data_IF_474947062615
#
_entry.id   IF_474947062615
#
_cell.length_a   1.000
_cell.length_b   1.000
_cell.length_c   1.000
_cell.angle_alpha   90.00
_cell.angle_beta   90.00
_cell.angle_gamma   90.00
#
_symmetry.space_group_name_H-M   'P 1'
#
loop_
_entity.id
_entity.type
_entity.pdbx_description
1 polymer ?
#
# COMPACT_ATOMS: atom_id res chain seq x y z
N UNK A 1 -6.62 -8.79 -9.51
CA UNK A 1 -5.42 -8.54 -10.67
C UNK A 1 -4.37 -7.58 -9.72
N UNK A 2 -3.54 -7.96 -10.25
CA UNK A 2 -2.11 -6.67 -9.77
C UNK A 2 -2.07 -5.85 -10.25
N UNK A 3 -1.56 -4.49 -9.76
CA UNK A 3 -1.40 -3.65 -10.48
C UNK A 3 -0.27 -3.75 -11.38
N UNK A 4 -0.08 -3.60 -12.37
CA UNK A 4 0.87 -3.96 -13.70
C UNK A 4 1.83 -2.87 -13.60
N UNK A 5 3.33 -3.98 -13.43
CA UNK A 5 4.67 -2.68 -13.94
C UNK A 5 4.61 -2.35 -15.17
N UNK A 6 3.91 -1.30 -15.22
CA UNK A 6 3.76 -0.63 -16.34
C UNK A 6 5.57 0.34 -16.74
N UNK A 7 5.77 0.74 -15.40
CA UNK A 7 7.19 1.71 -15.00
C UNK A 7 8.49 0.55 -15.67
N UNK A 8 8.31 -0.34 -14.82
CA UNK A 8 9.29 -1.21 -14.93
C UNK A 8 9.26 -1.40 -16.95
N UNK A 9 8.78 -1.97 -17.80
CA UNK A 9 9.05 -1.86 -19.37
C UNK A 9 8.83 -1.05 -19.70
N UNK A 10 8.29 0.15 -19.35
CA UNK A 10 8.74 1.55 -19.91
C UNK A 10 10.36 1.27 -19.96
N UNK A 11 10.78 1.47 -18.92
CA UNK A 11 12.48 1.12 -18.67
C UNK A 11 13.22 0.64 -19.61
N UNK A 12 12.91 -0.55 -19.81
CA UNK A 12 13.24 -1.89 -20.43
C UNK A 12 13.41 -1.24 -22.30
N UNK A 13 12.18 -0.60 -22.42
CA UNK A 13 12.05 -0.47 -23.93
C UNK A 13 13.45 1.16 -24.14
N UNK A 14 13.22 1.80 -23.13
CA UNK A 14 14.10 3.42 -23.32
C UNK A 14 15.81 2.62 -23.60
N UNK A 15 15.85 1.78 -22.86
CA UNK A 15 17.18 1.54 -22.35
C UNK A 15 17.59 0.27 -23.79
N UNK A 16 16.68 0.47 -24.36
CA UNK A 16 16.97 -0.94 -25.44
C UNK A 16 17.88 -1.10 -26.57
N UNK A 17 18.16 0.41 -27.05
CA UNK A 17 19.12 0.59 -27.75
C UNK A 17 20.41 1.09 -27.44
N UNK A 18 20.90 1.55 -25.82
CA UNK A 18 21.91 1.49 -25.31
C UNK A 18 22.29 -0.28 -25.08
N UNK A 19 21.53 -1.02 -23.98
CA UNK A 19 22.25 -2.24 -23.70
C UNK A 19 20.91 -2.99 -23.61
N UNK A 20 20.65 -4.18 -23.67
CA UNK A 20 19.64 -5.12 -23.33
C UNK A 20 19.34 -5.17 -22.13
N UNK A 21 18.22 -5.05 -21.44
CA UNK A 21 18.36 -4.70 -20.12
C UNK A 21 16.99 -5.62 -19.70
N UNK A 22 17.03 -6.55 -18.57
CA UNK A 22 15.96 -7.84 -18.25
C UNK A 22 16.30 -7.75 -16.29
N UNK A 23 14.88 -8.07 -16.33
CA UNK A 23 14.11 -8.13 -14.96
C UNK A 23 14.53 -6.66 -14.19
N UNK A 24 13.94 -5.68 -15.13
CA UNK A 24 13.54 -4.39 -14.19
C UNK A 24 12.48 -4.22 -13.15
N UNK A 25 12.36 -3.87 -12.91
CA UNK A 25 11.85 -3.87 -11.30
C UNK A 25 11.87 -2.43 -10.35
N UNK A 26 10.86 -1.99 -9.90
CA UNK A 26 10.39 -1.48 -8.93
C UNK A 26 10.83 -1.68 -7.37
N UNK A 27 12.50 -1.68 -7.06
CA UNK A 27 12.90 -2.38 -5.77
C UNK A 27 12.02 -1.86 -4.45
N UNK A 28 12.18 -0.25 -4.43
CA UNK A 28 11.60 0.39 -3.23
C UNK A 28 10.99 1.46 -3.43
N UNK A 29 9.76 1.54 -3.06
CA UNK A 29 8.85 3.26 -2.74
C UNK A 29 8.65 3.60 -1.60
N UNK A 30 9.07 4.90 -1.15
CA UNK A 30 9.49 5.42 0.36
C UNK A 30 8.21 6.48 0.26
N UNK A 31 7.53 6.73 1.15
CA UNK A 31 6.66 7.86 1.58
C UNK A 31 7.36 8.92 2.45
N UNK A 32 7.90 9.93 1.87
CA UNK A 32 8.75 11.09 2.53
C UNK A 32 7.59 11.65 3.49
N UNK A 33 6.51 12.27 3.23
CA UNK A 33 5.62 13.26 3.77
C UNK A 33 4.19 12.21 3.78
N UNK A 34 3.62 12.22 4.63
CA UNK A 34 2.30 11.48 4.74
C UNK A 34 1.22 12.18 4.30
N UNK A 35 0.58 11.79 3.61
CA UNK A 35 -1.16 13.14 3.44
C UNK A 35 -1.58 13.71 4.91
N UNK A 36 -2.20 14.54 4.92
CA UNK A 36 -3.02 14.70 6.10
C UNK A 36 -3.90 13.91 5.97
N UNK A 37 -4.91 13.23 7.04
CA UNK A 37 -5.59 12.44 7.23
C UNK A 37 -6.93 13.06 7.11
N UNK A 38 -7.62 12.77 5.59
CA UNK A 38 -9.18 12.99 5.71
C UNK A 38 -10.26 11.83 5.21
N UNK A 39 -10.77 11.86 6.53
CA UNK A 39 -12.26 10.77 6.19
C UNK A 39 -12.93 10.25 4.75
N UNK A 40 -13.04 11.38 4.50
CA UNK A 40 -14.00 11.70 3.09
C UNK A 40 -12.98 10.66 2.02
N UNK A 41 -11.49 11.13 1.80
CA UNK A 41 -10.85 10.96 0.66
C UNK A 41 -10.49 9.28 1.32
N UNK A 42 -10.31 8.81 2.22
CA UNK A 42 -10.15 7.76 2.70
C UNK A 42 -11.55 6.55 2.57
N UNK A 43 -12.48 7.42 2.88
CA UNK A 43 -14.04 6.41 2.20
C UNK A 43 -13.75 6.34 0.70
N UNK A 44 -13.34 7.07 -0.11
CA UNK A 44 -13.94 7.18 -1.15
C UNK A 44 -12.75 6.28 -1.88
N UNK A 45 -11.54 5.45 -1.64
CA UNK A 45 -10.16 5.07 -1.84
C UNK A 45 -10.95 3.63 -1.22
N UNK A 46 -12.00 3.17 -0.26
CA UNK A 46 -12.87 2.25 0.00
C UNK A 46 -13.52 1.72 -0.47
N UNK A 47 -14.28 2.60 -1.06
CA UNK A 47 -15.77 2.57 -1.69
C UNK A 47 -16.02 1.39 -2.41
N UNK A 48 -14.58 0.60 -2.84
CA UNK A 48 -15.39 0.06 -4.22
C UNK A 48 -14.69 -1.50 -3.21
N UNK A 49 -16.08 -1.86 -2.24
CA UNK A 49 -15.79 -3.42 -1.87
C UNK A 49 -16.46 -3.49 -0.62
N UNK A 50 -17.95 -3.97 -1.02
CA UNK A 50 -18.74 -4.23 -0.08
C UNK A 50 -20.28 -3.28 0.60
N UNK A 51 -21.12 -3.61 0.33
CA UNK A 51 -22.28 -2.80 0.70
C UNK A 51 -23.02 -3.67 2.09
N UNK A 52 -23.12 -2.88 3.00
CA UNK A 52 -23.53 -2.99 4.17
C UNK A 52 -23.26 -2.44 5.71
N UNK A 53 -24.13 -1.87 5.93
CA UNK A 53 -24.34 -1.31 7.61
C UNK A 53 -23.41 -0.56 8.09
N UNK A 54 -23.93 0.88 8.47
CA UNK A 54 -23.73 2.10 9.30
C UNK A 54 -23.64 1.77 10.73
N UNK A 55 -22.51 2.71 11.73
CA UNK A 55 -22.86 2.99 12.50
C UNK A 55 -21.93 4.29 12.90
N UNK A 56 -22.29 5.49 13.06
CA UNK A 56 -22.03 6.60 13.96
C UNK A 56 -21.28 6.33 14.50
N UNK A 57 -19.68 7.07 14.45
CA UNK A 57 -18.87 7.14 15.59
C UNK A 57 -18.28 8.70 15.84
N UNK A 58 -18.13 9.91 17.17
CA UNK A 58 -18.53 10.70 16.95
C UNK A 58 -16.94 11.80 16.34
N UNK A 59 -16.58 12.84 16.15
CA UNK A 59 -15.56 13.43 16.21
C UNK A 59 -15.09 13.57 17.49
N UNK A 60 -13.65 13.92 17.75
CA UNK A 60 -12.89 13.98 18.95
C UNK A 60 -12.10 12.43 19.14
N UNK A 61 -10.99 12.15 18.82
CA UNK A 61 -9.43 11.36 19.64
C UNK A 61 -9.85 10.40 19.25
N UNK A 62 -9.93 9.16 18.12
CA UNK A 62 -9.52 7.93 18.36
C UNK A 62 -8.61 7.64 16.64
N UNK A 63 -7.01 7.82 17.18
CA UNK A 63 -5.75 7.49 16.61
C UNK A 63 -5.90 6.37 17.49
N UNK A 64 -6.12 5.22 17.87
CA UNK A 64 -5.57 4.66 19.01
C UNK A 64 -3.99 4.09 18.26
N UNK A 65 -3.59 4.72 19.52
CA UNK A 65 -2.09 4.64 19.50
C UNK A 65 -1.97 3.33 20.00
N UNK A 66 -1.48 2.56 18.77
CA UNK A 66 -1.43 0.97 19.25
C UNK A 66 -0.06 1.24 19.59
N UNK A 67 0.73 0.76 21.00
CA UNK A 67 1.91 0.34 21.46
C UNK A 67 1.99 -0.93 20.81
N UNK A 68 2.82 -0.54 19.56
CA UNK A 68 3.56 -2.00 19.34
C UNK A 68 4.81 -2.36 20.36
N UNK A 69 4.30 -3.20 21.79
CA UNK A 69 5.16 -3.46 22.63
C UNK A 69 6.91 -4.16 21.55
N UNK A 70 8.04 -3.85 21.74
CA UNK A 70 8.90 -4.63 20.61
C UNK A 70 9.57 -5.97 20.86
N UNK A 71 8.32 -6.28 20.97
CA UNK A 71 8.44 -7.99 20.30
C UNK A 71 7.75 -8.96 19.83
N UNK A 72 7.14 -8.10 19.03
CA UNK A 72 5.54 -9.34 18.20
C UNK A 72 6.34 -9.21 16.83
N UNK A 73 7.09 -10.49 16.90
CA UNK A 73 7.22 -11.79 15.74
C UNK A 73 6.02 -12.63 15.44
N UNK A 74 5.47 -12.15 13.99
CA UNK A 74 4.55 -13.25 13.83
C UNK A 74 4.45 -14.46 13.85
N UNK A 75 3.49 -15.18 14.33
CA UNK A 75 3.70 -16.54 13.71
C UNK A 75 4.46 -17.26 12.45
N UNK A 76 5.80 -18.01 12.56
CA UNK A 76 5.47 -18.84 11.40
C UNK A 76 4.75 -19.91 11.60
N UNK A 77 3.84 -19.51 10.22
CA UNK A 77 3.28 -20.88 10.02
C UNK A 77 3.76 -22.06 9.29
N UNK A 78 3.79 -23.14 9.94
CA UNK A 78 4.47 -24.21 9.67
C UNK A 78 3.06 -24.91 8.77
N UNK A 79 3.86 -25.10 7.39
CA UNK A 79 3.38 -25.80 5.80
C UNK A 79 2.71 -26.82 6.10
N UNK A 80 1.30 -27.02 5.97
CA UNK A 80 1.35 -28.22 5.18
C UNK A 80 0.50 -28.05 3.77
#
# INVERSE_FOLDING_TARGET
>A
AGIPDSVGKDIEKACQSIYPLHDVYVRKVKMLKKPKFELGKLMELHGEGGAGSAAKASGDDTGAKVERADGYEPPIQETV
#
